data_IF_563764307556
#
_entry.id   IF_563764307556
#
_cell.length_a   1.000
_cell.length_b   1.000
_cell.length_c   1.000
_cell.angle_alpha   90.00
_cell.angle_beta   90.00
_cell.angle_gamma   90.00
#
_symmetry.space_group_name_H-M   'P 1'
#
loop_
_entity.id
_entity.type
_entity.pdbx_description
1 polymer ?
#
# COMPACT_ATOMS: atom_id res chain seq x y z
N UNK A 1 -7.72 -5.75 22.20
CA UNK A 1 -7.90 -5.87 20.92
C UNK A 1 -7.01 -4.92 19.92
N UNK A 2 -6.50 -5.75 18.86
CA UNK A 2 -5.70 -4.87 18.33
C UNK A 2 -7.14 -4.43 17.17
N UNK A 3 -6.72 -2.92 17.23
CA UNK A 3 -7.53 -2.21 16.40
C UNK A 3 -7.28 -2.82 14.71
N UNK A 4 -8.48 -3.61 14.27
CA UNK A 4 -8.83 -3.60 13.10
C UNK A 4 -8.50 -2.17 11.82
N UNK A 5 -7.45 -2.65 11.30
CA UNK A 5 -7.04 -1.22 10.51
C UNK A 5 -7.24 -1.57 9.17
N UNK A 6 -8.29 -0.64 8.22
CA UNK A 6 -9.00 -0.11 7.37
C UNK A 6 -8.36 0.43 6.49
N UNK A 7 -8.44 0.10 5.45
CA UNK A 7 -7.58 0.84 3.95
C UNK A 7 -8.08 1.05 2.71
N UNK A 8 -8.00 2.10 2.33
CA UNK A 8 -9.31 2.96 1.28
C UNK A 8 -8.14 2.24 -0.29
N UNK A 9 -6.83 2.39 -0.25
CA UNK A 9 -6.11 1.70 -1.50
C UNK A 9 -5.27 1.20 -1.05
N UNK A 10 -5.20 -0.12 -2.19
CA UNK A 10 -3.86 -1.29 -2.21
C UNK A 10 -3.03 -0.73 -3.78
N UNK A 11 -1.82 -0.71 -3.60
CA UNK A 11 -1.28 -0.30 -4.71
C UNK A 11 -0.07 -2.15 -4.43
N UNK A 12 -0.43 -3.03 -5.86
CA UNK A 12 0.50 -3.88 -6.43
C UNK A 12 1.63 -3.25 -6.54
N UNK A 13 3.18 -3.84 -6.91
CA UNK A 13 4.31 -3.86 -7.33
C UNK A 13 4.77 -5.04 -7.34
N UNK A 14 5.26 -5.26 -8.29
CA UNK A 14 6.62 -6.15 -8.50
C UNK A 14 7.68 -6.44 -7.33
N UNK A 15 7.82 -5.27 -6.53
CA UNK A 15 8.85 -5.56 -5.45
C UNK A 15 7.97 -5.46 -3.79
N UNK A 16 6.47 -5.73 -3.84
CA UNK A 16 5.63 -5.78 -2.62
C UNK A 16 4.32 -4.92 -2.87
N UNK A 17 3.23 -5.08 -2.21
CA UNK A 17 2.15 -4.33 -2.18
C UNK A 17 2.11 -3.28 -0.98
N UNK A 18 1.33 -2.39 -1.27
CA UNK A 18 1.30 -1.09 -0.52
C UNK A 18 0.05 -0.52 0.06
N UNK A 19 -0.78 -0.44 0.89
CA UNK A 19 -1.23 -0.30 1.53
C UNK A 19 -1.71 1.23 2.36
N UNK A 20 -2.62 1.64 2.13
CA UNK A 20 -3.00 2.76 2.52
C UNK A 20 -4.60 3.04 2.95
N UNK A 21 -4.57 4.26 4.19
CA UNK A 21 -5.58 4.41 4.67
C UNK A 21 -6.38 4.98 4.23
N UNK A 22 -6.22 6.04 3.34
CA UNK A 22 -6.79 6.56 2.45
C UNK A 22 -6.33 7.15 0.99
N UNK A 23 -6.91 7.47 0.46
CA UNK A 23 -6.93 7.97 -1.44
C UNK A 23 -5.87 9.01 -1.32
N UNK A 24 -5.99 10.31 -0.40
CA UNK A 24 -5.39 11.14 -0.18
C UNK A 24 -3.44 10.77 -0.49
N UNK A 25 -3.42 9.65 0.22
CA UNK A 25 -1.79 9.27 -0.06
C UNK A 25 -1.55 9.02 -1.01
N UNK A 26 -2.29 8.75 -2.05
CA UNK A 26 -1.45 7.88 -3.28
C UNK A 26 -1.90 9.30 -4.60
N UNK A 27 -0.89 9.60 -5.10
CA UNK A 27 -0.37 10.48 -5.92
C UNK A 27 0.04 9.96 -7.14
N UNK A 28 -0.38 10.12 -7.99
CA UNK A 28 0.16 10.14 -9.51
C UNK A 28 0.66 10.84 -9.89
N UNK A 29 1.92 10.66 -10.20
CA UNK A 29 2.67 11.34 -11.52
C UNK A 29 2.80 11.65 -12.90
N UNK A 30 4.06 12.08 -13.73
CA UNK A 30 4.08 11.23 -14.73
C UNK A 30 4.89 10.28 -14.99
N UNK A 31 5.81 10.02 -13.95
CA UNK A 31 6.73 9.15 -14.12
C UNK A 31 6.18 7.37 -13.35
N UNK A 32 4.85 7.93 -12.55
CA UNK A 32 4.64 6.55 -11.80
C UNK A 32 3.51 7.48 -10.44
N UNK A 33 3.61 6.28 -9.52
CA UNK A 33 2.91 6.72 -8.11
C UNK A 33 3.88 7.24 -7.18
N UNK A 34 3.60 7.96 -6.43
CA UNK A 34 4.26 8.48 -5.00
C UNK A 34 3.27 8.00 -4.20
N UNK A 35 3.39 7.53 -2.96
CA UNK A 35 2.46 6.89 -1.26
C UNK A 35 3.40 7.54 -0.25
N UNK A 36 2.39 8.07 0.02
CA UNK A 36 2.80 8.63 1.67
C UNK A 36 2.17 7.91 2.67
N UNK A 37 3.01 7.81 4.10
CA UNK A 37 2.74 7.24 4.74
C UNK A 37 2.41 5.49 4.49
N UNK A 38 2.88 4.52 3.61
CA UNK A 38 2.07 3.08 3.29
C UNK A 38 2.38 2.36 4.20
N UNK A 39 1.38 1.18 4.26
CA UNK A 39 2.22 0.26 5.41
C UNK A 39 2.55 -0.92 3.60
N UNK A 40 3.80 -1.20 4.28
CA UNK A 40 4.39 -2.23 3.24
C UNK A 40 4.22 -3.52 3.50
N UNK A 41 3.53 -5.10 2.75
CA UNK A 41 3.48 -6.05 2.96
C UNK A 41 4.04 -6.71 1.55
N UNK A 42 4.71 -7.54 2.49
CA UNK A 42 6.09 -8.21 1.98
C UNK A 42 5.98 -10.19 2.04
N UNK A 43 5.45 -10.79 1.10
CA UNK A 43 5.39 -11.93 1.29
C UNK A 43 6.69 -13.05 1.95
N UNK A 44 7.65 -12.34 2.30
CA UNK A 44 8.42 -13.69 3.00
C UNK A 44 8.80 -13.65 4.27
N UNK A 45 8.25 -12.46 5.20
CA UNK A 45 7.95 -12.44 6.76
C UNK A 45 7.16 -11.72 6.89
N UNK A 46 5.69 -13.05 7.86
CA UNK A 46 4.77 -12.53 9.03
C UNK A 46 5.06 -10.69 8.44
N UNK A 47 4.11 -10.31 7.71
CA UNK A 47 2.98 -9.19 8.02
C UNK A 47 3.91 -8.06 8.41
N UNK A 48 4.91 -7.75 8.23
CA UNK A 48 5.21 -6.44 9.05
C UNK A 48 4.46 -5.51 8.33
N UNK A 49 3.54 -4.95 8.96
CA UNK A 49 3.33 -3.52 8.59
C UNK A 49 4.03 -2.35 8.95
N UNK A 50 5.55 -2.37 7.77
CA UNK A 50 6.15 -1.32 7.93
C UNK A 50 5.98 -0.14 7.60
N UNK A 51 5.30 0.75 8.31
CA UNK A 51 5.30 2.39 8.27
C UNK A 51 5.98 3.32 7.47
N UNK A 52 6.31 3.19 5.90
CA UNK A 52 7.15 4.25 5.45
C UNK A 52 6.74 5.73 5.59
N UNK A 53 7.51 6.93 5.55
CA UNK A 53 6.89 8.11 5.10
C UNK A 53 6.64 8.60 3.85
N UNK A 54 7.08 7.95 2.73
CA UNK A 54 6.99 8.06 1.16
C UNK A 54 7.57 7.04 0.93
N UNK A 55 7.09 6.42 -0.56
CA UNK A 55 7.58 5.34 -1.49
C UNK A 55 6.94 5.84 -2.98
N UNK A 56 7.79 5.80 -3.50
CA UNK A 56 7.74 5.90 -5.52
C UNK A 56 8.15 4.54 -5.90
N UNK A 57 6.64 4.41 -6.87
CA UNK A 57 6.67 3.26 -7.72
C UNK A 57 6.72 3.93 -9.16
N UNK A 58 7.66 3.72 -10.26
CA UNK A 58 7.54 3.68 -11.47
C UNK A 58 6.50 3.26 -12.28
N UNK A 59 5.97 3.21 -13.06
CA UNK A 59 4.49 2.75 -13.87
C UNK A 59 4.89 1.32 -14.55
N UNK A 60 6.11 0.87 -14.61
CA UNK A 60 6.39 -0.04 -15.41
C UNK A 60 6.68 -1.19 -14.18
N UNK A 61 6.52 -0.89 -12.74
CA UNK A 61 6.43 -2.17 -11.76
C UNK A 61 4.90 -1.58 -10.77
N UNK A 62 4.19 -1.06 -11.33
CA UNK A 62 2.70 -1.19 -11.14
C UNK A 62 2.05 -1.94 -11.60
N UNK A 63 1.83 -2.89 -10.81
CA UNK A 63 0.84 -3.67 -11.39
C UNK A 63 -0.58 -3.79 -11.36
N UNK A 64 -1.27 -3.00 -10.73
CA UNK A 64 -2.84 -2.62 -10.25
C UNK A 64 -2.41 -1.64 -9.25
N UNK A 65 -3.41 -0.52 -9.18
CA UNK A 65 -4.52 -0.15 -7.98
C UNK A 65 -6.06 -0.24 -7.81
N UNK A 66 -6.07 -1.23 -6.44
CA UNK A 66 -7.31 -1.26 -6.34
C UNK A 66 -8.02 -0.51 -5.37
N UNK A 67 -9.15 0.30 -5.61
CA UNK A 67 -9.88 1.32 -4.37
C UNK A 67 -10.99 0.84 -4.04
N UNK A 68 -11.08 0.66 -2.25
CA UNK A 68 -12.50 -0.09 -1.75
C UNK A 68 -12.38 0.40 -0.44
N UNK A 69 -13.03 -0.42 0.25
CA UNK A 69 -13.06 -0.94 1.99
C UNK A 69 -11.90 -1.79 2.18
N UNK A 70 -11.02 -2.12 2.77
CA UNK A 70 -10.47 -3.27 3.27
C UNK A 70 -9.96 -3.17 4.33
N UNK A 71 -10.24 -4.47 5.07
CA UNK A 71 -9.93 -4.84 6.46
C UNK A 71 -8.85 -6.09 6.45
N UNK A 72 -7.93 -5.81 7.32
CA UNK A 72 -6.93 -6.87 7.57
C UNK A 72 -7.70 -7.61 8.95
N UNK A 73 -7.83 -9.03 8.23
CA UNK A 73 -8.21 -10.05 9.12
C UNK A 73 -6.64 -10.65 9.88
N UNK A 74 -6.62 -10.56 10.69
CA UNK A 74 -5.68 -11.98 11.64
C UNK A 74 -5.91 -12.95 11.78
N UNK A 75 -5.16 -13.90 11.53
CA UNK A 75 -5.83 -15.04 11.72
C UNK A 75 -4.90 -15.82 12.69
#
# INVERSE_FOLDING_TARGET
MEDEKAFSVIVLSQSGDYLTETEDQVTRTENGVEITDPYIFNENEKAQLVKADQIFIPYHAVEAIQHGEFTQETI
#
